data_IF_238287894081
#
_entry.id   IF_238287894081
#
_cell.length_a   1.000
_cell.length_b   1.000
_cell.length_c   1.000
_cell.angle_alpha   90.00
_cell.angle_beta   90.00
_cell.angle_gamma   90.00
#
_symmetry.space_group_name_H-M   'P 1'
#
loop_
_entity.id
_entity.type
_entity.pdbx_description
1 polymer ?
#
# COMPACT_ATOMS: atom_id res chain seq x y z
N UNK A 1 15.00 -10.72 -13.90
CA UNK A 1 16.15 -9.73 -13.52
C UNK A 1 15.61 -8.93 -12.19
N UNK A 2 16.41 -8.56 -11.34
CA UNK A 2 16.09 -7.59 -10.24
C UNK A 2 16.68 -6.34 -10.63
N UNK A 3 15.75 -5.78 -9.72
CA UNK A 3 16.30 -3.92 -10.36
C UNK A 3 17.48 -3.48 -8.82
N UNK A 4 18.76 -3.26 -8.97
CA UNK A 4 19.39 -2.70 -8.32
C UNK A 4 19.85 -1.32 -8.66
N UNK A 5 20.28 -0.90 -6.90
CA UNK A 5 21.18 0.27 -6.94
C UNK A 5 22.02 0.11 -6.72
N UNK A 6 22.95 1.21 -7.23
CA UNK A 6 24.74 1.70 -7.63
C UNK A 6 25.07 2.33 -6.49
N UNK A 7 25.49 1.58 -5.08
CA UNK A 7 25.67 3.04 -4.05
C UNK A 7 25.48 2.49 -2.72
N UNK A 8 25.66 2.17 -1.57
CA UNK A 8 25.22 1.99 -0.20
C UNK A 8 24.03 3.46 0.17
N UNK A 9 24.61 4.85 -0.24
CA UNK A 9 23.37 5.80 -0.49
C UNK A 9 22.61 6.25 -1.68
N UNK A 10 21.68 6.23 -1.01
CA UNK A 10 20.36 6.35 -2.05
C UNK A 10 20.57 7.81 -2.71
N UNK A 11 20.41 7.63 -3.83
CA UNK A 11 20.83 8.82 -5.05
C UNK A 11 19.46 8.82 -5.94
N UNK A 12 18.42 9.71 -5.86
CA UNK A 12 17.20 9.63 -6.42
C UNK A 12 17.37 10.07 -7.70
N UNK A 13 18.49 10.73 -7.94
CA UNK A 13 18.86 11.03 -9.95
C UNK A 13 19.47 10.18 -10.44
N UNK A 14 20.21 8.85 -9.98
CA UNK A 14 20.98 8.00 -10.12
C UNK A 14 19.74 6.70 -10.70
N UNK A 15 20.10 6.23 -12.22
CA UNK A 15 19.68 5.16 -12.53
C UNK A 15 19.26 4.06 -11.59
N UNK A 16 18.42 2.65 -11.80
CA UNK A 16 18.84 1.34 -11.03
C UNK A 16 18.94 0.72 -12.35
N UNK A 17 20.12 -0.32 -12.14
CA UNK A 17 20.26 -1.46 -12.45
C UNK A 17 19.69 -2.33 -12.69
N UNK A 18 20.13 -3.44 -13.77
CA UNK A 18 18.83 -4.68 -13.90
C UNK A 18 20.16 -5.84 -14.25
N UNK A 19 19.62 -7.02 -13.57
CA UNK A 19 20.66 -7.80 -13.38
C UNK A 19 20.17 -8.99 -13.17
N UNK A 20 20.85 -10.40 -13.15
CA UNK A 20 20.09 -11.87 -12.75
C UNK A 20 20.09 -11.88 -10.95
N UNK A 21 19.22 -12.35 -10.68
CA UNK A 21 19.29 -12.69 -9.48
C UNK A 21 20.41 -13.82 -8.26
N UNK A 22 20.95 -14.36 -9.71
CA UNK A 22 22.35 -15.09 -9.19
C UNK A 22 23.72 -14.07 -9.11
N UNK A 23 23.83 -13.22 -9.72
CA UNK A 23 24.65 -12.26 -10.47
C UNK A 23 24.58 -11.37 -9.02
N UNK A 24 23.40 -10.87 -8.40
CA UNK A 24 23.63 -10.12 -7.49
C UNK A 24 23.64 -10.96 -6.04
N UNK A 25 23.72 -11.67 -5.71
CA UNK A 25 23.84 -12.82 -5.11
C UNK A 25 25.28 -13.11 -4.95
N UNK A 26 25.87 -13.35 -5.95
CA UNK A 26 27.57 -13.33 -6.30
C UNK A 26 28.21 -12.15 -6.21
N UNK A 27 27.81 -11.11 -6.69
CA UNK A 27 28.48 -9.83 -6.36
C UNK A 27 28.12 -9.22 -4.84
N UNK A 28 27.10 -8.84 -4.57
CA UNK A 28 26.61 -8.24 -3.37
C UNK A 28 27.18 -8.38 -2.20
N UNK A 29 28.14 -9.05 -1.84
CA UNK A 29 28.86 -9.14 -0.43
C UNK A 29 30.17 -8.28 -0.98
N UNK A 30 30.89 -8.06 -2.11
CA UNK A 30 31.85 -7.42 -2.58
C UNK A 30 31.59 -6.07 -2.62
N UNK A 31 30.67 -5.62 -3.74
CA UNK A 31 30.34 -4.91 -4.79
C UNK A 31 29.47 -4.14 -3.33
N UNK A 32 29.41 -2.64 -3.83
CA UNK A 32 28.45 -1.65 -3.07
C UNK A 32 27.09 -1.85 -4.11
N UNK A 33 26.22 -2.72 -3.70
CA UNK A 33 24.93 -2.77 -4.25
C UNK A 33 23.97 -2.97 -3.44
N UNK A 34 22.71 -2.34 -3.91
CA UNK A 34 21.77 -2.71 -2.90
C UNK A 34 20.24 -2.92 -4.07
N UNK A 35 19.72 -3.94 -3.92
CA UNK A 35 18.02 -5.13 -4.18
C UNK A 35 17.71 -4.19 -3.75
N UNK A 36 16.52 -3.59 -4.59
CA UNK A 36 15.33 -2.83 -4.39
C UNK A 36 14.05 -3.44 -5.57
N UNK A 37 13.55 -4.49 -5.26
CA UNK A 37 12.61 -5.11 -6.21
C UNK A 37 11.69 -5.77 -6.10
N UNK A 38 10.54 -5.59 -6.39
CA UNK A 38 9.28 -5.80 -6.49
C UNK A 38 9.27 -7.50 -6.34
N UNK A 39 8.16 -7.81 -5.36
CA UNK A 39 8.46 -9.53 -5.31
C UNK A 39 7.08 -10.17 -6.73
N UNK A 40 7.58 -10.91 -7.33
CA UNK A 40 6.83 -12.00 -8.23
C UNK A 40 7.12 -13.53 -8.30
N UNK A 41 6.60 -13.80 -8.65
CA UNK A 41 6.40 -15.42 -8.95
C UNK A 41 6.50 -16.16 -7.53
N UNK A 42 7.36 -17.47 -7.53
CA UNK A 42 7.62 -18.05 -6.55
C UNK A 42 8.01 -17.01 -4.88
N UNK A 43 8.25 -15.87 -4.91
CA UNK A 43 8.98 -14.99 -3.45
C UNK A 43 7.34 -14.47 -2.99
N UNK A 44 6.09 -14.83 -4.33
CA UNK A 44 4.75 -14.56 -3.46
C UNK A 44 4.78 -15.44 -2.12
N UNK A 45 5.04 -16.72 -2.49
CA UNK A 45 4.44 -18.24 -1.25
C UNK A 45 5.41 -18.34 -0.35
N UNK A 46 6.55 -17.37 -0.96
CA UNK A 46 7.57 -17.47 0.56
C UNK A 46 7.42 -16.38 1.65
N UNK A 47 7.00 -14.98 1.54
CA UNK A 47 6.38 -14.35 2.40
C UNK A 47 5.17 -14.41 2.85
N UNK A 48 5.07 -13.95 4.28
CA UNK A 48 4.09 -14.56 5.30
C UNK A 48 3.18 -13.06 5.50
N UNK A 49 2.45 -12.70 5.87
CA UNK A 49 1.11 -11.52 5.68
C UNK A 49 1.61 -11.73 7.19
N UNK A 50 1.37 -10.17 8.05
CA UNK A 50 1.13 -10.18 9.65
C UNK A 50 -0.34 -10.48 9.39
N UNK A 51 -0.60 -11.06 10.86
CA UNK A 51 -1.92 -11.08 11.08
C UNK A 51 -2.70 -9.65 11.56
N UNK A 52 -2.38 -8.73 11.74
CA UNK A 52 -2.67 -7.02 12.02
C UNK A 52 -2.95 -6.86 10.52
N UNK A 53 -2.71 -7.46 9.32
CA UNK A 53 -3.05 -6.87 7.52
C UNK A 53 -3.74 -8.26 7.24
N UNK A 54 -4.02 -9.04 7.68
CA UNK A 54 -5.32 -10.43 7.02
C UNK A 54 -6.40 -10.15 7.01
N UNK A 55 -6.47 -8.79 7.70
CA UNK A 55 -8.50 -8.53 7.92
C UNK A 55 -8.57 -7.01 7.73
N UNK A 56 -9.58 -6.64 8.39
CA UNK A 56 -9.88 -5.17 8.08
C UNK A 56 -9.75 -4.17 6.58
N UNK A 57 -10.20 -5.10 5.33
CA UNK A 57 -10.29 -4.58 4.15
C UNK A 57 -8.87 -4.67 3.07
N UNK A 58 -7.44 -4.77 4.18
CA UNK A 58 -6.30 -4.26 3.80
C UNK A 58 -6.03 -4.91 2.29
N UNK A 59 -6.38 -6.14 2.15
CA UNK A 59 -6.08 -7.77 1.54
C UNK A 59 -6.85 -6.89 0.44
N UNK A 60 -7.52 -6.11 0.21
CA UNK A 60 -7.86 -5.27 -0.97
C UNK A 60 -7.41 -3.87 -1.35
N UNK A 61 -6.18 -3.69 -0.89
CA UNK A 61 -5.61 -2.23 -0.90
C UNK A 61 -4.17 -2.45 -1.07
N UNK A 62 -3.68 -3.67 -0.95
CA UNK A 62 -2.45 -4.32 -0.69
C UNK A 62 -1.72 -3.57 -2.03
N UNK A 63 -0.70 -2.56 -2.13
CA UNK A 63 -0.50 -2.48 -3.45
C UNK A 63 0.82 -3.04 -4.41
N UNK A 64 1.69 -3.46 -3.04
CA UNK A 64 2.81 -3.91 -4.02
C UNK A 64 3.38 -4.84 -2.69
N UNK A 65 4.65 -5.36 -2.92
CA UNK A 65 5.68 -5.89 -1.66
C UNK A 65 7.15 -5.33 -2.45
N UNK A 66 8.17 -4.96 -1.60
CA UNK A 66 9.45 -4.53 -2.18
C UNK A 66 10.12 -5.50 -1.77
N UNK A 67 11.37 -5.78 -1.60
CA UNK A 67 12.32 -6.78 -1.03
C UNK A 67 13.41 -6.03 -1.45
N UNK A 68 14.00 -5.57 -0.18
CA UNK A 68 15.39 -4.61 0.11
C UNK A 68 16.74 -5.85 0.73
N UNK A 69 17.58 -5.69 -0.25
CA UNK A 69 18.65 -6.90 0.32
C UNK A 69 19.85 -6.43 -0.14
N UNK A 70 21.03 -6.18 0.99
CA UNK A 70 22.15 -5.97 0.35
C UNK A 70 22.90 -5.96 1.69
N UNK A 71 24.27 -5.37 1.96
CA UNK A 71 25.07 -4.97 3.06
C UNK A 71 25.65 -4.14 3.89
N UNK A 72 25.11 -3.83 4.59
CA UNK A 72 25.48 -2.75 5.95
C UNK A 72 27.13 -1.99 5.51
N UNK A 73 27.43 -0.13 5.78
CA UNK A 73 25.81 0.61 5.67
C UNK A 73 25.45 0.68 4.44
N UNK A 74 24.19 0.64 4.52
CA UNK A 74 22.68 1.07 3.38
C UNK A 74 21.91 2.20 3.84
N UNK A 75 21.94 3.72 3.12
CA UNK A 75 20.59 4.98 3.49
C UNK A 75 20.24 5.01 2.45
N UNK A 76 18.74 5.32 3.17
CA UNK A 76 17.98 5.85 2.09
C UNK A 76 17.70 7.58 2.28
N UNK A 77 17.45 8.12 1.75
CA UNK A 77 17.48 9.48 1.94
C UNK A 77 15.89 9.80 2.74
N UNK A 78 15.49 11.00 3.05
CA UNK A 78 14.58 11.50 4.27
C UNK A 78 13.33 11.55 3.36
N UNK A 79 12.40 10.80 3.27
CA UNK A 79 11.27 10.76 2.28
C UNK A 79 9.95 10.63 3.17
N UNK A 80 8.86 10.51 2.54
CA UNK A 80 7.09 10.28 2.56
C UNK A 80 6.87 9.02 1.61
N UNK A 81 5.85 8.11 1.79
CA UNK A 81 5.26 7.49 1.12
C UNK A 81 3.93 7.92 0.90
N UNK A 82 3.30 8.05 -0.46
CA UNK A 82 1.78 8.28 -0.48
C UNK A 82 0.55 6.68 -0.48
N UNK A 83 1.75 5.87 0.77
CA UNK A 83 0.95 4.38 0.66
C UNK A 83 1.33 4.44 2.40
N UNK A 84 0.34 3.56 3.17
CA UNK A 84 0.72 3.14 4.19
C UNK A 84 2.05 2.11 3.81
N UNK A 85 2.74 1.69 5.66
CA UNK A 85 3.71 0.60 4.96
C UNK A 85 4.20 -0.10 6.56
N UNK A 86 4.04 -1.40 6.11
CA UNK A 86 4.86 -2.46 6.87
C UNK A 86 5.86 -2.76 6.52
N UNK A 87 7.35 -2.23 7.23
CA UNK A 87 8.49 -2.56 7.25
C UNK A 87 8.38 -4.18 7.98
N UNK A 88 9.01 -5.24 7.50
CA UNK A 88 9.41 -6.25 7.99
C UNK A 88 11.09 -6.53 7.73
N UNK A 89 11.91 -6.86 9.02
CA UNK A 89 13.38 -7.17 8.97
C UNK A 89 13.48 -8.80 9.00
N UNK A 90 13.78 -9.20 8.09
CA UNK A 90 13.86 -10.59 7.47
C UNK A 90 15.26 -10.94 7.97
N UNK A 91 16.14 -10.03 8.10
CA UNK A 91 17.87 -10.49 8.25
C UNK A 91 18.23 -9.16 8.54
N UNK A 92 19.45 -9.28 9.41
CA UNK A 92 20.56 -8.07 10.02
C UNK A 92 19.58 -7.16 10.72
N UNK A 93 19.65 -5.64 10.62
CA UNK A 93 19.36 -4.86 11.58
C UNK A 93 19.09 -2.92 10.59
N UNK A 94 17.65 -2.90 11.32
CA UNK A 94 17.61 -1.37 10.65
C UNK A 94 17.11 -0.45 11.45
N UNK A 95 17.60 0.66 11.63
CA UNK A 95 17.43 2.16 12.54
C UNK A 95 16.30 2.87 11.45
N UNK A 96 15.16 3.65 11.67
CA UNK A 96 14.22 4.05 11.07
C UNK A 96 14.28 5.34 11.96
N UNK A 97 14.67 6.83 11.44
CA UNK A 97 14.41 7.70 11.97
C UNK A 97 12.71 7.99 11.21
N UNK A 98 11.89 8.12 12.19
CA UNK A 98 10.32 8.90 11.73
C UNK A 98 9.99 10.42 12.41
N UNK A 99 9.38 11.02 11.49
CA UNK A 99 8.84 12.19 12.02
C UNK A 99 7.49 12.50 11.07
N UNK A 100 6.37 12.73 12.46
CA UNK A 100 5.13 12.87 11.96
C UNK A 100 4.87 14.24 10.86
N UNK A 101 4.35 13.73 9.93
CA UNK A 101 3.32 14.62 9.09
C UNK A 101 2.85 15.85 9.09
N UNK A 102 2.46 15.94 10.76
CA UNK A 102 1.90 17.20 10.93
C UNK A 102 3.12 18.23 10.75
N UNK A 103 4.14 18.26 10.84
CA UNK A 103 5.73 18.98 10.68
C UNK A 103 6.22 18.98 9.47
N UNK A 104 5.60 19.17 8.73
CA UNK A 104 5.49 18.86 6.57
C UNK A 104 5.86 20.33 6.62
N UNK A 105 5.06 21.51 7.11
CA UNK A 105 5.95 23.13 6.89
C UNK A 105 7.47 22.86 7.30
N UNK A 106 7.70 22.48 8.31
CA UNK A 106 9.15 22.22 8.86
C UNK A 106 10.03 21.74 7.97
N UNK A 107 10.14 20.05 7.80
CA UNK A 107 10.64 19.41 6.90
C UNK A 107 10.77 19.60 5.50
N UNK A 108 9.69 20.20 4.88
CA UNK A 108 9.86 20.34 3.90
C UNK A 108 10.09 21.92 3.52
N UNK A 109 10.43 22.73 4.74
CA UNK A 109 10.69 24.31 4.73
C UNK A 109 11.93 24.61 3.44
N UNK A 110 12.70 23.47 3.40
CA UNK A 110 14.04 23.93 2.64
C UNK A 110 14.50 22.38 1.85
N UNK A 111 14.90 22.44 0.57
CA UNK A 111 15.47 21.16 0.22
C UNK A 111 14.78 20.46 -0.01
N UNK A 112 13.71 20.37 -0.18
CA UNK A 112 12.50 19.38 -0.23
C UNK A 112 12.00 18.96 -2.20
N UNK A 113 12.09 17.85 -2.51
CA UNK A 113 11.75 17.66 -3.67
C UNK A 113 10.44 17.16 -4.16
N UNK A 114 9.76 17.88 -4.32
CA UNK A 114 7.89 17.94 -4.04
C UNK A 114 7.62 16.58 -5.03
N UNK A 115 8.03 16.77 -6.34
CA UNK A 115 7.88 15.60 -7.14
C UNK A 115 8.30 14.21 -7.09
N UNK A 116 9.31 14.46 -6.24
CA UNK A 116 9.87 12.73 -5.46
C UNK A 116 9.46 12.86 -4.16
N UNK A 117 8.83 13.39 -3.24
CA UNK A 117 8.40 13.75 -1.92
C UNK A 117 9.76 13.17 -1.34
N UNK A 118 11.01 13.68 -1.13
CA UNK A 118 12.06 13.35 -0.37
C UNK A 118 12.77 14.86 -0.15
N UNK A 119 13.92 14.95 0.87
CA UNK A 119 14.78 15.84 1.32
C UNK A 119 16.32 15.82 1.01
N UNK A 120 16.29 16.66 0.90
CA UNK A 120 17.96 17.02 0.22
C UNK A 120 18.63 17.09 1.37
N UNK A 121 18.00 16.64 2.38
CA UNK A 121 18.95 16.95 3.87
C UNK A 121 19.77 15.57 4.28
N UNK A 122 21.12 15.95 5.05
CA UNK A 122 21.62 14.89 4.91
C UNK A 122 21.70 14.24 6.45
N UNK A 123 20.65 13.41 6.91
CA UNK A 123 20.17 12.88 8.17
C UNK A 123 21.45 12.99 9.21
N UNK A 124 22.13 11.93 8.81
CA UNK A 124 23.49 11.88 9.77
C UNK A 124 24.37 13.11 10.01
N UNK A 125 24.08 14.25 8.93
CA UNK A 125 24.99 15.56 9.16
C UNK A 125 24.32 16.40 8.84
N UNK A 126 23.28 16.81 9.91
CA UNK A 126 22.49 18.36 9.21
C UNK A 126 22.70 19.28 8.92
N UNK A 127 23.09 19.93 8.59
CA UNK A 127 23.79 21.88 8.19
C UNK A 127 22.51 22.68 9.20
N UNK A 128 22.28 22.56 10.32
CA UNK A 128 21.60 23.39 10.88
C UNK A 128 21.63 24.89 10.89
N UNK A 129 22.59 25.13 9.82
CA UNK A 129 22.48 26.80 9.25
C UNK A 129 21.46 26.84 7.94
N UNK A 130 21.75 25.76 6.92
CA UNK A 130 21.06 25.54 6.30
C UNK A 130 19.20 25.15 6.51
N UNK A 131 19.27 24.38 7.54
CA UNK A 131 17.87 23.68 7.53
C UNK A 131 17.90 23.90 8.78
N UNK A 132 17.26 25.41 9.59
CA UNK A 132 17.08 25.86 10.92
C UNK A 132 16.18 24.92 11.22
N UNK A 133 15.16 24.50 10.90
CA UNK A 133 13.88 23.86 11.36
C UNK A 133 13.76 22.50 11.90
N UNK A 134 14.97 21.69 11.56
CA UNK A 134 15.51 20.43 11.95
C UNK A 134 15.97 20.70 13.51
N UNK A 135 16.53 22.19 14.20
CA UNK A 135 16.86 21.94 15.14
C UNK A 135 15.95 21.62 16.25
N UNK A 136 14.30 22.15 16.46
CA UNK A 136 13.74 21.90 16.85
C UNK A 136 11.96 20.92 16.46
N UNK A 137 12.72 20.05 15.63
CA UNK A 137 12.03 19.08 15.02
C UNK A 137 12.00 17.75 15.84
N UNK A 138 10.41 17.42 16.61
CA UNK A 138 10.21 16.31 17.02
C UNK A 138 10.55 15.16 16.45
N UNK A 139 11.05 13.82 16.59
CA UNK A 139 11.40 12.71 15.69
C UNK A 139 11.62 11.66 16.43
N UNK A 140 11.25 10.76 16.11
CA UNK A 140 11.32 9.01 16.71
C UNK A 140 12.62 8.14 16.00
N UNK A 141 13.03 7.47 16.76
CA UNK A 141 14.28 6.42 16.39
C UNK A 141 13.30 5.06 16.82
N UNK A 142 13.64 4.52 15.73
CA UNK A 142 12.77 2.84 16.16
C UNK A 142 14.58 1.82 15.53
N UNK A 143 14.67 1.04 16.74
CA UNK A 143 15.54 0.04 16.00
C UNK A 143 14.72 -1.15 15.64
N UNK A 144 15.25 -2.05 14.72
CA UNK A 144 14.48 -3.30 13.87
C UNK A 144 15.43 -4.12 13.97
N UNK A 145 15.75 -5.31 14.54
CA UNK A 145 16.24 -6.83 14.44
C UNK A 145 15.53 -7.65 13.54
N UNK A 146 15.81 -8.88 13.00
CA UNK A 146 15.20 -9.50 12.48
C UNK A 146 14.32 -10.11 13.20
N UNK A 147 12.88 -10.48 12.53
CA UNK A 147 11.66 -10.69 13.11
C UNK A 147 10.49 -9.68 13.66
N UNK A 148 11.32 -7.80 13.51
CA UNK A 148 10.72 -6.68 14.04
C UNK A 148 9.67 -6.65 12.65
N UNK A 149 8.50 -6.17 12.95
CA UNK A 149 8.02 -5.42 12.09
C UNK A 149 7.58 -4.07 12.29
N UNK A 150 7.91 -2.66 11.55
CA UNK A 150 7.43 -1.02 11.76
C UNK A 150 6.57 -0.85 10.92
N UNK A 151 5.14 -0.34 11.35
CA UNK A 151 4.30 0.53 10.95
C UNK A 151 4.47 1.83 10.57
N UNK A 152 4.68 2.31 9.37
CA UNK A 152 4.74 3.73 8.98
C UNK A 152 3.66 4.22 8.43
N UNK A 153 2.90 5.00 9.03
CA UNK A 153 1.85 5.80 8.75
C UNK A 153 1.82 6.71 7.36
N UNK A 154 0.82 6.62 6.73
CA UNK A 154 0.60 7.67 4.89
C UNK A 154 1.15 8.68 5.85
N UNK A 155 1.99 9.04 4.77
CA UNK A 155 2.99 10.58 4.96
C UNK A 155 3.71 10.77 5.73
N UNK A 156 4.05 9.87 6.64
CA UNK A 156 4.69 9.82 7.62
C UNK A 156 6.37 10.22 7.34
N UNK A 157 7.79 11.27 6.98
CA UNK A 157 8.65 11.04 6.72
C UNK A 157 9.73 10.16 7.50
N UNK A 158 10.20 9.65 6.94
CA UNK A 158 11.30 8.33 6.87
C UNK A 158 11.90 8.20 6.38
N UNK A 159 13.72 8.09 7.58
CA UNK A 159 14.33 7.62 6.78
C UNK A 159 15.13 6.06 7.40
N UNK A 160 15.74 5.62 6.47
CA UNK A 160 16.54 3.91 6.95
C UNK A 160 17.65 3.47 6.57
N UNK A 161 17.94 3.29 7.95
CA UNK A 161 19.60 2.96 7.87
C UNK A 161 19.54 1.48 7.96
N UNK A 162 20.52 0.72 7.25
CA UNK A 162 20.76 -0.66 7.35
C UNK A 162 22.02 -1.02 7.86
N UNK A 163 22.41 -2.03 8.76
CA UNK A 163 23.95 -2.61 9.31
C UNK A 163 23.88 -3.93 9.58
N UNK A 164 25.30 -4.18 9.15
CA UNK A 164 25.70 -5.47 9.39
C UNK A 164 26.30 -6.28 8.00
N UNK A 165 26.18 -7.78 7.85
CA UNK A 165 27.17 -8.27 6.47
C UNK A 165 26.19 -8.56 5.54
N UNK A 166 24.77 -8.86 5.76
CA UNK A 166 23.33 -9.10 4.82
C UNK A 166 22.31 -8.32 5.60
N UNK A 167 21.63 -7.39 5.10
CA UNK A 167 20.69 -6.94 5.38
C UNK A 167 19.34 -7.57 4.44
N UNK A 168 18.56 -7.98 5.24
CA UNK A 168 17.29 -8.23 4.25
C UNK A 168 15.75 -7.52 5.07
N UNK A 169 14.90 -7.12 3.87
CA UNK A 169 13.91 -6.57 4.29
C UNK A 169 12.61 -6.78 3.55
N UNK A 170 11.62 -6.97 3.63
CA UNK A 170 10.16 -6.90 2.96
C UNK A 170 9.46 -5.13 3.75
N UNK A 171 9.17 -4.41 1.99
CA UNK A 171 7.85 -3.47 2.93
C UNK A 171 6.62 -4.35 2.00
N UNK A 172 5.56 -4.22 2.83
CA UNK A 172 4.24 -4.33 2.26
C UNK A 172 3.52 -2.88 2.35
N UNK A 173 3.73 -2.20 0.83
CA UNK A 173 2.45 -0.82 0.88
C UNK A 173 1.04 -1.10 0.68
N UNK A 174 0.46 -0.21 1.15
CA UNK A 174 -0.80 -0.66 0.55
C UNK A 174 -2.09 0.79 1.07
N UNK A 175 -2.84 1.10 0.20
CA UNK A 175 -3.52 2.28 -0.05
C UNK A 175 -4.06 2.62 1.34
N UNK A 176 -3.50 3.88 1.80
CA UNK A 176 -4.53 4.22 3.01
C UNK A 176 -6.45 4.08 2.83
N UNK A 177 -6.97 3.53 4.46
CA UNK A 177 -7.62 3.45 5.05
C UNK A 177 -8.28 4.75 5.37
N UNK A 178 -9.03 5.48 5.43
CA UNK A 178 -9.60 6.71 5.76
C UNK A 178 -10.86 5.86 7.11
N UNK A 179 -11.74 5.20 6.55
CA UNK A 179 -11.92 3.81 7.30
C UNK A 179 -11.88 2.72 8.03
N UNK A 180 -11.91 2.01 8.86
CA UNK A 180 -11.23 0.68 9.14
C UNK A 180 -12.76 -0.03 9.74
N UNK A 181 -13.07 -0.53 8.65
CA UNK A 181 -13.78 -1.96 8.69
C UNK A 181 -13.22 -2.95 10.14
N UNK A 182 -14.21 -3.32 11.09
CA UNK A 182 -13.43 -4.12 12.11
C UNK A 182 -14.06 -5.51 11.90
N UNK A 183 -13.65 -6.55 10.97
CA UNK A 183 -14.27 -7.79 10.63
C UNK A 183 -12.99 -8.52 11.12
N UNK A 184 -12.12 -8.50 11.84
CA UNK A 184 -11.06 -8.75 12.93
C UNK A 184 -11.55 -10.16 13.54
N UNK A 185 -12.71 -10.10 14.07
CA UNK A 185 -13.41 -10.80 14.86
C UNK A 185 -13.61 -12.74 14.30
N UNK A 186 -13.07 -12.43 12.94
CA UNK A 186 -13.92 -13.75 12.42
C UNK A 186 -13.11 -14.96 12.71
N UNK A 187 -11.89 -15.05 12.71
CA UNK A 187 -11.03 -15.89 12.68
C UNK A 187 -9.26 -15.74 13.56
N UNK A 188 -9.94 -16.43 14.67
CA UNK A 188 -8.71 -16.40 15.64
C UNK A 188 -7.72 -17.86 15.57
N UNK A 189 -7.94 -18.24 14.36
CA UNK A 189 -7.21 -19.83 13.44
C UNK A 189 -6.34 -19.40 12.62
N UNK A 190 -6.17 -18.04 12.43
CA UNK A 190 -5.25 -17.45 10.80
C UNK A 190 -3.78 -17.92 11.43
N UNK A 191 -3.42 -18.92 10.90
CA UNK A 191 -1.77 -19.15 10.76
C UNK A 191 -1.27 -18.05 9.60
N UNK A 192 -0.29 -17.93 9.93
CA UNK A 192 0.44 -16.83 8.65
C UNK A 192 -0.12 -17.19 7.28
N UNK A 193 -0.44 -16.26 6.64
CA UNK A 193 -0.72 -16.69 5.09
C UNK A 193 0.13 -16.24 4.32
N UNK A 194 0.81 -17.02 2.93
CA UNK A 194 1.66 -16.67 2.07
C UNK A 194 0.83 -15.24 1.62
N UNK A 195 1.47 -14.41 1.10
CA UNK A 195 1.25 -13.05 0.04
C UNK A 195 0.52 -13.27 -0.99
N UNK A 196 0.95 -14.36 -1.97
CA UNK A 196 0.71 -15.10 -3.02
C UNK A 196 -1.32 -15.18 -2.67
N UNK A 197 -1.67 -15.22 -1.56
CA UNK A 197 -3.61 -15.52 -1.31
C UNK A 197 -4.20 -14.11 -1.50
N UNK A 198 -3.74 -13.00 -1.04
CA UNK A 198 -4.69 -11.84 -0.71
C UNK A 198 -3.72 -11.02 -2.92
N UNK A 199 -3.21 -11.21 -3.52
CA UNK A 199 -3.48 -10.58 -4.60
C UNK A 199 -2.43 -8.93 -4.29
N UNK A 200 -2.83 -8.32 -5.40
CA UNK A 200 -2.10 -6.97 -5.38
C UNK A 200 -3.62 -6.39 -6.22
N UNK A 201 -3.74 -4.64 -5.37
CA UNK A 201 -4.85 -3.94 -6.18
C UNK A 201 -4.48 -3.07 -6.91
N UNK A 202 -5.71 -2.19 -7.68
CA UNK A 202 -5.12 -1.61 -8.84
C UNK A 202 -4.48 -0.33 -7.80
N UNK A 203 -3.56 0.40 -8.64
CA UNK A 203 -2.70 1.30 -8.46
C UNK A 203 -3.47 2.78 -8.16
N UNK A 204 -4.71 2.59 -8.65
CA UNK A 204 -5.85 3.47 -9.00
C UNK A 204 -6.61 3.76 -7.24
N UNK A 205 -6.33 2.62 -6.42
CA UNK A 205 -6.58 2.61 -5.08
C UNK A 205 -5.52 3.92 -4.54
N UNK A 206 -4.61 4.19 -4.62
CA UNK A 206 -3.78 5.12 -4.49
C UNK A 206 -4.92 6.67 -4.29
N UNK A 207 -5.16 6.63 -5.81
CA UNK A 207 -6.07 7.49 -5.78
C UNK A 207 -7.09 7.70 -5.71
N UNK A 208 -8.29 6.61 -5.19
CA UNK A 208 -8.83 6.63 -4.43
C UNK A 208 -8.92 7.11 -3.04
N UNK A 209 -7.62 6.65 -1.98
CA UNK A 209 -7.00 6.78 -1.24
C UNK A 209 -6.67 8.73 -1.01
N UNK A 210 -6.14 9.02 -1.77
CA UNK A 210 -6.13 10.53 -1.69
C UNK A 210 -7.20 11.40 -1.76
N UNK A 211 -7.67 10.98 -2.92
CA UNK A 211 -9.42 11.58 -3.17
C UNK A 211 -9.99 11.43 -1.56
N UNK A 212 -10.64 10.46 -1.22
CA UNK A 212 -10.79 10.24 0.27
C UNK A 212 -10.49 11.14 1.23
N UNK A 213 -8.82 11.28 1.15
CA UNK A 213 -8.63 12.61 2.32
C UNK A 213 -9.52 13.62 2.31
N UNK A 214 -10.10 14.37 1.25
CA UNK A 214 -10.95 15.75 1.66
C UNK A 214 -11.94 15.02 2.78
N UNK A 215 -12.38 14.16 2.73
CA UNK A 215 -14.06 13.42 3.34
C UNK A 215 -13.24 13.19 5.13
N UNK A 216 -11.87 12.84 5.11
CA UNK A 216 -11.06 12.12 6.40
C UNK A 216 -11.73 12.46 8.04
N UNK A 217 -12.52 13.83 7.80
CA UNK A 217 -13.06 14.67 8.90
C UNK A 217 -14.68 14.68 9.04
N UNK A 218 -15.18 14.45 7.83
CA UNK A 218 -17.02 13.85 7.94
C UNK A 218 -16.99 12.82 8.37
N UNK A 219 -18.60 12.95 8.95
CA UNK A 219 -19.13 12.24 9.61
C UNK A 219 -19.20 10.82 9.12
N UNK A 220 -19.73 9.60 9.79
CA UNK A 220 -19.77 8.38 9.17
C UNK A 220 -20.65 7.83 7.61
N UNK A 221 -21.81 8.98 7.46
CA UNK A 221 -22.24 9.30 6.42
C UNK A 221 -22.68 10.82 5.73
N UNK A 222 -22.18 10.80 4.62
CA UNK A 222 -22.23 11.98 4.06
C UNK A 222 -23.76 12.08 2.80
N UNK A 223 -23.89 13.50 3.56
CA UNK A 223 -25.49 13.93 2.57
C UNK A 223 -24.77 13.25 0.86
N UNK A 224 -25.89 12.92 0.37
CA UNK A 224 -25.40 13.06 -1.13
C UNK A 224 -25.39 14.08 -1.50
N UNK A 225 -26.04 15.12 -1.39
CA UNK A 225 -26.16 17.04 -2.05
C UNK A 225 -24.64 17.53 -1.68
N UNK A 226 -24.23 16.80 -0.28
CA UNK A 226 -22.84 18.21 0.14
C UNK A 226 -21.95 17.24 -1.24
N UNK A 227 -22.13 15.80 -1.27
CA UNK A 227 -21.38 15.23 -1.70
C UNK A 227 -20.85 15.31 -3.12
N UNK A 228 -22.25 15.53 -3.75
CA UNK A 228 -22.59 16.05 -5.31
C UNK A 228 -22.30 17.71 -5.81
N UNK A 229 -22.11 18.16 -4.56
CA UNK A 229 -21.60 19.23 -4.61
C UNK A 229 -19.74 19.60 -4.78
N UNK A 230 -19.51 18.44 -4.06
CA UNK A 230 -17.95 19.03 -4.28
C UNK A 230 -17.81 18.05 -5.77
N UNK A 231 -18.22 17.33 -5.92
CA UNK A 231 -18.65 16.08 -7.56
C UNK A 231 -19.45 16.37 -7.53
N UNK A 232 -19.62 17.40 -9.06
CA UNK A 232 -20.53 17.53 -9.95
C UNK A 232 -21.06 16.97 -11.01
N UNK A 233 -19.98 15.11 -11.09
CA UNK A 233 -20.14 14.56 -11.92
C UNK A 233 -20.15 12.93 -11.41
N UNK A 234 -19.85 12.96 -9.96
CA UNK A 234 -20.37 11.50 -9.32
C UNK A 234 -22.20 11.21 -9.60
N UNK A 235 -22.58 10.20 -9.89
CA UNK A 235 -23.91 10.23 -10.13
C UNK A 235 -24.54 9.45 -9.21
N UNK A 236 -26.26 9.45 -8.70
CA UNK A 236 -26.60 8.67 -7.49
C UNK A 236 -26.41 6.99 -7.96
N UNK A 237 -25.74 6.84 -9.02
CA UNK A 237 -25.41 5.07 -9.49
C UNK A 237 -24.74 4.44 -8.21
N UNK A 238 -23.74 5.23 -7.57
CA UNK A 238 -22.58 4.74 -6.72
C UNK A 238 -22.88 4.47 -5.59
N UNK A 239 -24.47 5.63 -5.13
CA UNK A 239 -25.18 5.11 -3.95
C UNK A 239 -26.38 3.96 -4.61
N UNK A 240 -25.55 2.50 -3.92
CA UNK A 240 -26.56 1.43 -4.02
C UNK A 240 -27.76 0.78 -3.68
N UNK A 241 -27.88 1.41 -2.40
CA UNK A 241 -29.91 1.68 -2.35
C UNK A 241 -30.41 2.66 -2.63
N UNK A 242 -29.83 3.86 -3.09
CA UNK A 242 -30.47 4.55 -3.66
C UNK A 242 -30.65 5.83 -2.28
N UNK A 243 -30.32 5.64 -1.42
CA UNK A 243 -31.12 6.90 -0.62
C UNK A 243 -30.32 8.22 -0.40
N UNK A 244 -30.50 8.86 0.46
CA UNK A 244 -30.32 10.72 0.56
C UNK A 244 -28.70 10.99 1.03
N UNK A 245 -27.63 9.48 1.52
CA UNK A 245 -26.25 9.52 2.10
C UNK A 245 -25.18 8.74 0.96
N UNK A 246 -24.70 8.56 1.69
CA UNK A 246 -23.29 8.09 0.76
C UNK A 246 -22.42 7.42 2.14
N UNK A 247 -22.32 6.05 2.03
CA UNK A 247 -21.47 5.18 3.28
C UNK A 247 -20.09 5.38 2.97
N UNK A 248 -19.00 5.57 3.50
CA UNK A 248 -17.69 4.76 3.77
C UNK A 248 -17.98 3.08 2.93
N UNK A 249 -18.66 2.24 2.99
CA UNK A 249 -18.97 1.25 2.52
C UNK A 249 -19.22 1.36 0.74
N UNK A 250 -19.54 2.37 0.57
CA UNK A 250 -20.23 2.55 -0.95
C UNK A 250 -18.77 2.93 -1.53
N UNK A 251 -18.28 4.20 -0.85
CA UNK A 251 -16.73 4.69 -1.51
C UNK A 251 -15.67 3.64 -1.91
N UNK A 252 -15.83 2.74 -0.34
CA UNK A 252 -14.68 1.61 -0.93
C UNK A 252 -15.15 0.79 -2.39
N UNK A 253 -16.23 0.46 -1.85
CA UNK A 253 -17.19 -0.98 -3.05
C UNK A 253 -16.87 -0.35 -4.44
N UNK A 254 -17.37 1.02 -4.94
CA UNK A 254 -16.91 1.23 -7.09
C UNK A 254 -15.73 0.55 -7.33
N UNK A 255 -16.14 0.53 -8.84
CA UNK A 255 -14.77 0.12 -9.20
C UNK A 255 -13.74 1.78 -9.92
N UNK A 256 -12.36 1.84 -9.02
CA UNK A 256 -11.97 2.38 -9.12
C UNK A 256 -11.46 3.05 -10.37
N UNK A 257 -11.39 1.82 -10.88
CA UNK A 257 -10.42 2.23 -12.51
C UNK A 257 -11.46 2.93 -13.63
N UNK A 258 -12.70 1.96 -12.90
CA UNK A 258 -13.67 2.54 -14.59
C UNK A 258 -14.01 3.46 -14.07
N UNK A 259 -14.81 4.46 -12.76
CA UNK A 259 -14.78 5.41 -12.38
C UNK A 259 -13.41 6.77 -12.40
N UNK A 260 -12.19 6.45 -12.78
CA UNK A 260 -11.39 7.33 -13.05
C UNK A 260 -11.34 7.54 -14.70
N UNK A 261 -11.67 6.34 -15.25
CA UNK A 261 -12.16 6.61 -17.04
C UNK A 261 -13.35 8.10 -17.37
N UNK A 262 -14.26 7.10 -16.55
CA UNK A 262 -15.44 7.77 -16.56
C UNK A 262 -15.82 8.88 -16.21
N UNK A 263 -14.96 9.47 -15.39
CA UNK A 263 -15.25 10.93 -14.73
C UNK A 263 -13.39 11.27 -14.68
N UNK A 264 -12.46 11.63 -15.74
CA UNK A 264 -11.21 12.13 -15.15
C UNK A 264 -11.18 13.06 -14.36
N UNK A 265 -11.93 14.33 -14.60
CA UNK A 265 -11.96 15.73 -13.80
C UNK A 265 -12.46 16.03 -12.26
N UNK A 266 -13.08 14.35 -11.70
CA UNK A 266 -13.15 14.03 -10.48
C UNK A 266 -12.10 13.68 -9.72
N UNK A 267 -10.92 12.74 -10.10
CA UNK A 267 -10.32 12.20 -9.88
C UNK A 267 -8.36 12.92 -10.17
N UNK A 268 -8.98 13.93 -10.74
CA UNK A 268 -7.99 14.64 -11.44
C UNK A 268 -7.74 15.87 -10.38
N UNK A 269 -6.61 15.31 -9.40
CA UNK A 269 -5.73 16.13 -8.48
C UNK A 269 -5.03 17.42 -9.68
N UNK A 270 -5.76 18.41 -9.51
CA UNK A 270 -4.72 19.37 -10.08
C UNK A 270 -3.51 19.68 -9.66
N UNK A 271 -2.33 18.85 -10.34
CA UNK A 271 -0.87 18.71 -10.49
C UNK A 271 -0.05 20.65 -11.23
N UNK A 272 -0.39 20.98 -10.28
CA UNK A 272 0.43 22.30 -10.54
C UNK A 272 1.88 21.89 -10.47
N UNK A 273 1.53 20.67 -10.78
CA UNK A 273 3.25 19.74 -11.31
C UNK A 273 2.95 18.36 -11.76
N UNK A 274 2.43 18.39 -13.56
CA UNK A 274 2.43 17.59 -14.16
C UNK A 274 3.19 17.64 -14.92
N UNK A 275 3.51 16.68 -16.57
CA UNK A 275 4.87 16.79 -16.37
C UNK A 275 5.32 16.95 -17.96
N UNK A 276 6.03 18.42 -17.94
CA UNK A 276 6.57 18.93 -19.55
C UNK A 276 7.82 17.39 -19.60
N UNK A 277 7.72 16.67 -20.82
CA UNK A 277 8.37 16.35 -21.08
C UNK A 277 9.40 16.18 -21.18
N UNK A 278 10.22 16.03 -20.27
CA UNK A 278 11.84 15.74 -20.85
C UNK A 278 12.95 15.66 -19.59
N UNK A 279 12.93 14.43 -18.83
CA UNK A 279 14.12 14.23 -17.83
C UNK A 279 13.88 12.69 -17.28
N UNK A 280 14.94 12.13 -17.68
CA UNK A 280 14.60 10.38 -17.37
C UNK A 280 15.68 10.59 -16.38
N UNK A 281 14.99 10.70 -15.73
CA UNK A 281 15.78 9.92 -13.67
C UNK A 281 14.75 9.12 -12.83
N UNK A 282 15.50 8.40 -12.16
CA UNK A 282 14.50 6.68 -12.23
C UNK A 282 14.21 7.06 -10.63
N UNK A 283 12.68 7.22 -10.60
CA UNK A 283 12.32 7.21 -8.60
C UNK A 283 12.81 6.15 -8.00
N UNK A 284 13.02 6.18 -6.74
CA UNK A 284 12.92 5.05 -5.99
C UNK A 284 12.08 4.02 -5.65
N UNK A 285 11.56 3.02 -5.68
CA UNK A 285 10.55 2.14 -5.68
C UNK A 285 9.27 3.21 -5.06
N UNK A 286 8.68 3.50 -6.12
CA UNK A 286 7.29 4.31 -5.72
C UNK A 286 6.20 3.45 -6.53
N UNK A 287 4.92 2.94 -6.65
CA UNK A 287 4.45 2.42 -7.69
C UNK A 287 4.53 3.38 -9.09
N UNK A 288 4.64 2.75 -9.79
CA UNK A 288 4.29 3.32 -11.04
C UNK A 288 2.70 3.72 -11.57
N UNK A 289 2.58 4.59 -11.57
CA UNK A 289 0.92 5.29 -12.13
C UNK A 289 1.07 4.86 -13.83
N UNK A 290 0.31 3.89 -14.05
CA UNK A 290 0.43 3.69 -15.37
C UNK A 290 -0.75 4.92 -15.96
N UNK A 291 -0.54 5.60 -16.41
CA UNK A 291 -1.66 6.19 -17.39
C UNK A 291 -1.34 5.45 -18.80
N UNK A 292 -2.65 4.58 -18.83
CA UNK A 292 -2.72 4.18 -20.36
C UNK A 292 -3.13 4.93 -20.82
N UNK A 293 -2.51 5.12 -22.38
CA UNK A 293 -2.90 6.14 -23.91
C UNK A 293 -1.95 5.28 -24.78
N UNK A 294 -2.47 4.09 -25.21
CA UNK A 294 -2.40 3.69 -26.66
C UNK A 294 -3.38 3.83 -27.63
N UNK A 295 -3.37 5.04 -28.42
CA UNK A 295 -4.86 4.89 -29.23
C UNK A 295 -3.80 4.17 -30.36
N UNK A 296 -4.23 3.05 -30.85
CA UNK A 296 -3.67 2.73 -32.18
C UNK A 296 -5.12 2.72 -33.34
N UNK A 297 -4.88 3.78 -33.90
CA UNK A 297 -6.03 3.59 -35.17
C UNK A 297 -5.81 2.30 -36.06
N UNK A 298 -6.96 1.59 -36.13
CA UNK A 298 -6.80 0.88 -37.15
C UNK A 298 -7.93 0.93 -38.37
N UNK A 299 -7.77 1.91 -39.48
CA UNK A 299 -9.12 1.82 -40.62
C UNK A 299 -9.93 0.64 -41.30
N UNK A 300 -10.57 0.11 -40.75
CA UNK A 300 -11.50 -0.57 -41.47
C UNK A 300 -12.61 0.12 -41.94
N UNK A 301 -12.65 -0.25 -43.57
CA UNK A 301 -14.05 0.43 -44.63
C UNK A 301 -15.00 -0.58 -43.95
N UNK A 302 -16.64 0.26 -44.06
CA UNK A 302 -17.32 -0.61 -44.43
C UNK A 302 -17.72 -1.72 -45.34
N UNK A 303 -18.56 -2.63 -45.29
CA UNK A 303 -19.90 -3.07 -46.07
C UNK A 303 -21.14 -3.82 -45.23
N UNK A 304 -22.37 -3.48 -45.69
CA UNK A 304 -23.47 -4.19 -45.21
C UNK A 304 -23.86 -5.09 -46.02
N UNK A 305 -24.23 -6.29 -44.96
CA UNK A 305 -25.94 -6.66 -45.62
C UNK A 305 -26.10 -7.96 -44.60
N UNK A 306 -27.34 -7.79 -43.95
CA UNK A 306 -27.86 -8.93 -43.62
C UNK A 306 -29.18 -9.46 -44.51
N UNK A 307 -29.33 -10.77 -44.60
CA UNK A 307 -29.98 -11.44 -43.76
C UNK A 307 -29.99 -12.72 -44.48
N UNK A 308 -30.09 -13.81 -43.46
CA UNK A 308 -30.68 -15.01 -43.18
C UNK A 308 -30.92 -16.37 -42.45
N UNK A 309 -32.56 -16.39 -42.47
CA UNK A 309 -33.18 -17.49 -41.47
C UNK A 309 -33.21 -18.79 -41.23
N UNK A 310 -33.42 -19.31 -40.54
CA UNK A 310 -33.58 -21.45 -40.43
C UNK A 310 -33.25 -21.89 -39.20
N UNK A 311 -33.95 -21.93 -38.16
CA UNK A 311 -35.17 -23.09 -37.81
C UNK A 311 -35.11 -24.38 -37.08
N UNK A 312 -35.30 -24.37 -36.07
CA UNK A 312 -35.73 -25.29 -35.23
C UNK A 312 -34.81 -26.67 -35.09
N UNK A 313 -34.93 -27.06 -33.84
CA UNK A 313 -35.65 -28.07 -33.05
C UNK A 313 -34.79 -28.44 -31.64
N UNK A 314 -35.69 -28.25 -30.66
CA UNK A 314 -36.18 -28.83 -29.37
C UNK A 314 -36.34 -30.35 -29.03
N UNK A 315 -36.14 -30.53 -27.60
CA UNK A 315 -36.21 -31.53 -26.58
C UNK A 315 -35.20 -31.09 -25.73
N UNK A 316 -35.27 -30.73 -24.44
CA UNK A 316 -36.13 -32.65 -23.06
C UNK A 316 -35.52 -33.14 -22.44
N UNK A 317 -35.16 -33.71 -21.75
CA UNK A 317 -36.28 -33.72 -20.48
C UNK A 317 -34.77 -33.66 -18.98
N UNK A 318 -35.54 -33.37 -18.05
CA UNK A 318 -35.97 -33.67 -16.75
C UNK A 318 -35.17 -34.71 -15.65
N UNK A 319 -35.50 -34.80 -14.35
CA UNK A 319 -35.59 -35.65 -13.37
C UNK A 319 -33.95 -35.84 -12.88
N UNK A 320 -34.05 -36.28 -11.40
CA UNK A 320 -35.00 -35.42 -10.68
C UNK A 320 -33.62 -36.70 -9.35
N UNK A 321 -33.63 -36.55 -7.72
CA UNK A 321 -33.77 -37.64 -6.68
C UNK A 321 -32.28 -38.10 -6.51
N UNK A 322 -31.51 -38.26 -4.80
CA UNK A 322 -32.96 -38.37 -3.78
C UNK A 322 -31.30 -38.37 -2.97
N UNK A 323 -32.07 -38.19 -1.46
CA UNK A 323 -31.61 -37.96 -0.11
C UNK A 323 -30.61 -39.15 0.13
N UNK A 324 -29.67 -38.94 1.53
CA UNK A 324 -29.98 -39.51 2.40
C UNK A 324 -29.22 -39.05 3.40
N UNK A 325 -29.41 -39.25 4.76
CA UNK A 325 -29.85 -38.68 6.67
C UNK A 325 -28.45 -39.32 7.05
N UNK A 326 -28.36 -38.87 8.19
CA UNK A 326 -27.71 -39.46 9.28
C UNK A 326 -26.73 -39.19 10.37
N UNK A 327 -27.59 -38.68 11.32
CA UNK A 327 -27.40 -38.39 12.55
C UNK A 327 -26.59 -39.15 13.79
N UNK A 328 -25.69 -39.24 14.69
CA UNK A 328 -25.55 -39.97 15.76
C UNK A 328 -24.89 -39.18 17.11
N UNK A 329 -25.67 -39.10 17.92
CA UNK A 329 -25.11 -38.08 19.16
C UNK A 329 -24.13 -39.07 20.11
N UNK A 330 -23.75 -38.13 20.66
CA UNK A 330 -23.48 -38.83 22.36
C UNK A 330 -22.43 -37.49 23.25
N UNK A 331 -22.53 -37.60 24.30
CA UNK A 331 -22.39 -36.29 25.34
C UNK A 331 -21.37 -35.98 26.37
N UNK A 332 -20.76 -35.41 27.04
CA UNK A 332 -21.10 -35.03 28.34
C UNK A 332 -19.47 -34.58 29.05
N UNK A 333 -19.43 -33.73 29.58
CA UNK A 333 -19.50 -33.15 30.87
C UNK A 333 -19.09 -31.89 31.43
N UNK A 334 -19.43 -31.03 31.84
CA UNK A 334 -19.54 -30.00 32.42
C UNK A 334 -18.76 -29.74 33.66
N UNK A 335 -17.98 -28.70 34.16
CA UNK A 335 -17.45 -28.16 35.25
C UNK A 335 -17.36 -26.99 35.56
N UNK A 336 -18.50 -26.19 36.60
CA UNK A 336 -18.34 -25.00 36.66
C UNK A 336 -16.68 -24.38 37.31
N UNK A 337 -16.71 -23.14 37.24
CA UNK A 337 -15.46 -22.31 38.50
C UNK A 337 -15.03 -20.56 38.11
N UNK A 338 -16.06 -19.74 38.42
CA UNK A 338 -15.67 -18.55 39.26
C UNK A 338 -15.38 -17.46 38.35
N UNK A 339 -15.40 -15.89 38.99
CA UNK A 339 -15.21 -14.87 38.69
C UNK A 339 -13.79 -14.09 38.80
N UNK A 340 -13.14 -13.42 38.11
CA UNK A 340 -12.35 -11.70 38.22
C UNK A 340 -11.11 -11.59 39.57
N UNK A 341 -10.38 -10.60 39.26
CA UNK A 341 -10.60 -9.61 38.48
C UNK A 341 -9.08 -9.03 38.38
N UNK A 342 -9.64 -7.99 37.25
CA UNK A 342 -8.41 -6.67 36.97
C UNK A 342 -7.54 -7.17 37.50
N UNK A 343 -6.18 -6.60 36.91
CA UNK A 343 -5.00 -5.75 37.56
C UNK A 343 -4.66 -4.39 36.89
N UNK A 344 -4.40 -3.78 37.73
CA UNK A 344 -4.22 -2.44 37.56
C UNK A 344 -2.69 -1.86 36.61
N UNK A 345 -3.34 -0.62 36.20
CA UNK A 345 -1.95 0.43 35.90
C UNK A 345 -0.84 0.67 36.42
N UNK A 346 0.51 0.19 36.45
CA UNK A 346 1.22 0.62 37.19
C UNK A 346 2.40 1.97 36.38
N UNK A 347 2.27 2.67 36.39
CA UNK A 347 3.12 3.88 35.85
C UNK A 347 4.54 3.99 37.10
N UNK A 348 5.33 3.73 36.37
CA UNK A 348 6.67 4.54 36.94
C UNK A 348 6.97 5.66 36.11
N UNK A 349 7.24 6.86 37.01
CA UNK A 349 8.49 7.84 36.82
C UNK A 349 9.65 7.57 37.11
N UNK A 350 9.83 8.04 36.03
CA UNK A 350 11.67 8.45 36.17
C UNK A 350 12.06 9.57 35.95
N UNK A 351 12.27 10.43 36.86
CA UNK A 351 13.36 11.80 36.59
C UNK A 351 14.48 10.98 36.34
N UNK A 352 15.44 11.70 35.14
CA UNK A 352 16.22 12.39 34.99
C UNK A 352 16.24 12.38 33.30
#
# INVERSE_FOLDING_TARGET
>A
MVRVELGKKEVRSRRADWMRLSQFLDSYPHDDLYLVHSLSGIMLDLVKVPRTLQCGGFQRLLHEAVMWMGRGPLRSVLHYDELDNLLCVIDGVKDVILIDQIYKKKVESKGFEQEGHYSLVDVESVDMFKFSQFRELPWYRVHLAAGDCLYIPYKWYHQVSSFGNRTLAINLWFSHLWQFDDDCEKDSSLLLQPLKKFGFASSNEAVRSRWLEAFKEMDDDLQLDEFLKHFHLFQKKQNSDGDEYVTWEELYAFNIDRAILLYPGVFSFNTSQSPSSHGTGAPAAQPEFITSTSSTKSSIKDSQKKPGSIKESDDNELSSSDNLDNSVTDSGKSIDGEHAPKHEKHHSHVDL
#
